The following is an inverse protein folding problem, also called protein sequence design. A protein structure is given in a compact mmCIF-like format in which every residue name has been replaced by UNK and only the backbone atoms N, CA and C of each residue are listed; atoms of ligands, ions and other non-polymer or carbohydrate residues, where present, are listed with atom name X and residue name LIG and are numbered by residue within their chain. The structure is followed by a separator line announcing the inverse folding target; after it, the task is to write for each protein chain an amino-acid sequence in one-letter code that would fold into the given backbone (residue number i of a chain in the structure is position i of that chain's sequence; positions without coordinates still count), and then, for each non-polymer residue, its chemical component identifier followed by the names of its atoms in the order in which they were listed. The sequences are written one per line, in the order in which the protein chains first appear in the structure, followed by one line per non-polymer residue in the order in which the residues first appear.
data_IF_023988959032
#
_entry.id   IF_023988959032
#
_cell.length_a   1.000
_cell.length_b   1.000
_cell.length_c   1.000
_cell.angle_alpha   90.00
_cell.angle_beta   90.00
_cell.angle_gamma   90.00
#
_symmetry.space_group_name_H-M   'P 1'
#
loop_
_entity.id
_entity.type
_entity.pdbx_description
1 polymer ?
#
# COMPACT_ATOMS: atom_id res chain seq x y z
N UNK A 1 -14.27 -1.97 -10.21
CA UNK A 1 -13.30 -1.86 -10.95
C UNK A 1 -13.64 0.07 -10.97
N UNK A 2 -12.77 0.96 -10.42
CA UNK A 2 -12.83 2.48 -11.13
C UNK A 2 -12.98 2.81 -12.59
N UNK A 3 -13.85 3.99 -12.60
CA UNK A 3 -14.12 4.41 -14.09
C UNK A 3 -12.93 5.22 -14.40
N UNK A 4 -12.54 5.50 -15.86
CA UNK A 4 -11.38 6.22 -16.25
C UNK A 4 -11.22 7.55 -15.04
N UNK A 5 -10.17 8.20 -14.91
CA UNK A 5 -10.04 9.12 -14.02
C UNK A 5 -10.67 9.20 -12.59
N UNK A 6 -11.09 8.15 -12.58
CA UNK A 6 -11.42 8.33 -11.03
C UNK A 6 -10.35 8.20 -9.76
N UNK A 7 -10.52 8.90 -8.44
CA UNK A 7 -9.40 9.09 -7.74
C UNK A 7 -9.04 7.53 -7.23
N UNK A 8 -7.77 7.58 -6.76
CA UNK A 8 -7.35 6.25 -6.12
C UNK A 8 -8.62 6.04 -4.88
N UNK A 9 -9.03 4.70 -4.36
CA UNK A 9 -9.70 4.47 -3.35
C UNK A 9 -8.40 4.13 -2.17
N UNK A 10 -8.90 4.94 -1.42
CA UNK A 10 -8.43 4.61 0.13
C UNK A 10 -8.96 3.88 0.79
N UNK A 11 -8.98 2.61 1.46
CA UNK A 11 -10.37 1.88 2.40
C UNK A 11 -9.17 2.24 3.59
N UNK A 12 -9.82 3.09 4.75
CA UNK A 12 -9.32 3.01 6.06
C UNK A 12 -10.36 2.66 7.17
N UNK A 13 -9.53 1.92 8.21
CA UNK A 13 -9.89 2.04 9.22
C UNK A 13 -8.91 2.70 10.33
N UNK A 14 -9.92 3.19 11.21
CA UNK A 14 -9.53 4.10 12.52
C UNK A 14 -9.45 3.15 13.59
N UNK A 15 -8.37 3.50 13.83
CA UNK A 15 -8.20 2.79 15.50
C UNK A 15 -8.56 3.49 16.61
N UNK A 16 -8.45 3.22 18.32
CA UNK A 16 -9.05 3.75 19.17
C UNK A 16 -7.86 4.92 19.67
N UNK A 17 -6.98 4.72 19.25
CA UNK A 17 -5.75 5.73 19.38
C UNK A 17 -5.79 7.17 18.49
N UNK A 18 -6.83 6.94 17.03
CA UNK A 18 -7.05 8.11 16.35
C UNK A 18 -5.96 7.63 15.08
N UNK A 19 -5.10 6.79 15.33
CA UNK A 19 -4.17 6.06 14.29
C UNK A 19 -5.04 5.62 13.20
N UNK A 20 -4.69 5.75 11.97
CA UNK A 20 -5.45 5.27 10.52
C UNK A 20 -4.78 4.07 9.93
N UNK A 21 -5.05 3.30 9.69
CA UNK A 21 -4.91 1.82 8.65
C UNK A 21 -5.53 1.98 7.13
N UNK A 22 -4.55 2.31 6.00
CA UNK A 22 -5.57 3.15 4.75
C UNK A 22 -4.77 1.65 4.05
N UNK A 23 -5.83 1.07 2.94
CA UNK A 23 -5.35 0.24 1.98
C UNK A 23 -5.86 0.55 0.62
N UNK A 24 -5.02 0.08 -0.43
CA UNK A 24 -5.27 0.78 -1.91
C UNK A 24 -4.35 -0.03 -2.68
N UNK A 25 -4.87 0.09 -4.55
CA UNK A 25 -4.43 -1.36 -5.00
C UNK A 25 -3.32 -0.53 -5.31
N UNK A 26 -1.94 -0.69 -6.57
CA UNK A 26 -1.31 -0.63 -7.09
C UNK A 26 -1.29 0.71 -7.40
N UNK A 27 -0.24 2.09 -6.82
CA UNK A 27 -0.90 2.96 -8.07
C UNK A 27 -0.31 2.99 -9.30
N UNK A 28 -1.07 3.86 -10.19
CA UNK A 28 -0.64 3.36 -11.61
C UNK A 28 -0.62 2.73 -12.51
N UNK A 29 -1.30 1.50 -11.79
CA UNK A 29 -0.69 0.00 -12.08
C UNK A 29 -1.85 0.11 -13.61
N UNK A 30 -1.34 -1.29 -14.54
CA UNK A 30 -2.30 -1.70 -15.40
C UNK A 30 -3.41 -1.82 -15.17
N UNK A 31 -4.83 -1.66 -15.42
CA UNK A 31 -6.14 -2.27 -14.84
C UNK A 31 -6.49 -3.31 -16.54
N UNK A 32 -6.95 -4.37 -16.07
CA UNK A 32 -8.03 -4.75 -17.07
C UNK A 32 -9.38 -5.30 -16.96
N UNK A 33 -9.84 -4.82 -17.82
CA UNK A 33 -11.76 -4.69 -17.58
C UNK A 33 -12.67 -4.94 -18.88
N UNK A 34 -13.79 -5.67 -18.89
CA UNK A 34 -14.71 -6.07 -19.80
C UNK A 34 -14.44 -4.96 -20.92
N UNK A 35 -14.37 -3.65 -20.86
CA UNK A 35 -13.71 -2.90 -22.00
C UNK A 35 -12.31 -2.89 -22.46
N UNK A 36 -11.28 -3.94 -21.91
CA UNK A 36 -10.18 -3.75 -22.59
C UNK A 36 -9.26 -3.48 -21.26
N UNK A 37 -7.67 -2.85 -21.78
CA UNK A 37 -7.03 -2.91 -20.81
C UNK A 37 -6.62 -1.18 -20.87
N UNK A 38 -6.59 -0.68 -19.40
CA UNK A 38 -6.27 1.07 -19.68
C UNK A 38 -4.95 0.93 -18.34
N UNK A 39 -4.77 1.61 -18.40
CA UNK A 39 -3.43 2.34 -17.21
C UNK A 39 -3.67 3.66 -16.07
N UNK A 40 -3.90 3.46 -14.66
CA UNK A 40 -4.18 4.26 -14.13
C UNK A 40 -3.39 5.38 -14.39
N UNK A 41 -3.57 6.60 -14.05
CA UNK A 41 -3.01 7.76 -14.12
C UNK A 41 -2.08 7.85 -12.61
N UNK A 42 -0.60 7.40 -12.81
CA UNK A 42 0.08 7.97 -11.57
C UNK A 42 0.50 8.82 -10.53
N UNK A 43 0.19 9.89 -11.83
CA UNK A 43 0.86 11.16 -11.10
C UNK A 43 -0.48 11.70 -9.98
N UNK A 44 -2.03 11.04 -10.71
CA UNK A 44 -2.86 11.57 -10.19
C UNK A 44 -3.15 10.44 -9.03
N UNK A 45 -2.70 9.51 -9.02
CA UNK A 45 -3.04 8.53 -7.55
C UNK A 45 -1.84 9.15 -6.66
N UNK A 46 -1.09 9.54 -7.01
CA UNK A 46 0.65 10.25 -5.79
C UNK A 46 -0.57 11.33 -5.55
N UNK A 47 -1.27 12.02 -6.36
CA UNK A 47 -1.95 13.07 -5.72
C UNK A 47 -2.99 13.06 -4.35
N UNK A 48 -3.59 11.44 -4.81
CA UNK A 48 -5.23 10.90 -3.64
C UNK A 48 -3.85 10.93 -2.72
N UNK A 49 -2.52 9.83 -2.55
CA UNK A 49 -1.87 9.99 -1.61
C UNK A 49 -1.45 10.62 -0.77
N UNK A 50 -0.82 11.31 -1.35
CA UNK A 50 -0.42 12.89 -0.68
C UNK A 50 -1.25 13.70 0.01
N UNK A 51 -2.67 13.64 -0.29
CA UNK A 51 -3.68 14.33 0.21
C UNK A 51 -4.21 13.95 1.17
N UNK A 52 -4.10 12.19 1.33
CA UNK A 52 -4.25 11.54 2.53
C UNK A 52 -3.39 11.35 3.26
N UNK A 53 -2.02 12.28 3.08
CA UNK A 53 -0.98 12.58 4.14
C UNK A 53 -0.45 11.35 5.26
N UNK A 54 -0.40 10.29 4.36
CA UNK A 54 0.51 9.16 5.31
C UNK A 54 1.71 9.60 5.53
N UNK A 55 2.29 9.14 6.98
CA UNK A 55 3.81 9.10 7.90
C UNK A 55 4.53 8.00 6.88
N UNK A 56 3.57 6.78 6.64
CA UNK A 56 4.50 5.47 6.33
C UNK A 56 3.83 4.75 5.02
N UNK A 57 4.12 4.72 4.02
CA UNK A 57 3.77 3.92 2.87
C UNK A 57 4.53 2.21 3.11
N UNK A 58 4.10 1.51 2.89
CA UNK A 58 4.23 -0.08 2.48
C UNK A 58 4.03 -0.51 1.72
N UNK A 59 4.99 -0.97 0.45
CA UNK A 59 4.96 -1.54 -0.65
C UNK A 59 4.80 -3.34 -0.46
N UNK A 60 3.17 -4.05 -0.70
CA UNK A 60 3.49 -5.41 -0.53
C UNK A 60 3.62 -6.37 -1.78
N UNK A 61 3.94 -5.75 -2.85
CA UNK A 61 4.22 -6.77 -3.97
C UNK A 61 5.22 -7.04 -3.87
N UNK A 62 5.60 -8.17 -5.05
CA UNK A 62 7.20 -8.63 -5.53
C UNK A 62 7.79 -7.50 -6.29
N UNK A 63 8.61 -7.85 -6.10
CA UNK A 63 10.08 -7.00 -7.19
C UNK A 63 9.45 -6.84 -8.38
N UNK A 64 9.23 -8.01 -8.77
CA UNK A 64 8.62 -8.29 -10.55
C UNK A 64 7.38 -7.88 -10.89
N UNK A 65 6.60 -7.70 -9.99
CA UNK A 65 5.14 -7.34 -10.18
C UNK A 65 4.81 -5.80 -10.21
N UNK A 66 5.95 -5.12 -10.20
CA UNK A 66 6.29 -3.97 -10.46
C UNK A 66 6.24 -3.60 -12.03
N UNK A 67 7.13 -4.53 -12.42
CA UNK A 67 7.00 -4.41 -14.07
C UNK A 67 5.47 -4.88 -14.74
N UNK A 68 5.39 -5.76 -14.11
CA UNK A 68 3.80 -6.74 -14.59
C UNK A 68 2.95 -5.25 -15.07
N UNK A 69 2.96 -4.60 -13.28
CA UNK A 69 1.83 -4.07 -13.28
C UNK A 69 2.22 -2.24 -14.08
N UNK A 70 2.74 -2.82 -14.71
CA UNK A 70 3.37 -1.47 -15.93
C UNK A 70 3.86 0.03 -15.16
N UNK A 71 4.58 -0.48 -13.60
CA UNK A 71 4.73 1.07 -13.07
C UNK A 71 6.33 0.26 -12.36
N UNK A 72 7.36 0.27 -13.21
CA UNK A 72 8.67 -0.20 -12.91
C UNK A 72 9.49 1.00 -12.40
N UNK A 73 8.88 2.35 -12.44
CA UNK A 73 9.40 3.39 -11.73
C UNK A 73 8.91 3.60 -10.21
N UNK A 74 7.84 3.30 -9.91
CA UNK A 74 7.05 3.34 -8.82
C UNK A 74 8.08 3.36 -7.51
N UNK A 75 9.35 2.11 -6.93
CA UNK A 75 10.09 2.65 -6.07
C UNK A 75 10.64 4.17 -5.94
N UNK A 76 11.27 4.13 -7.19
CA UNK A 76 11.97 5.32 -7.38
C UNK A 76 10.86 6.67 -6.80
N UNK A 77 9.63 6.54 -7.24
CA UNK A 77 9.12 7.45 -6.65
C UNK A 77 8.17 7.54 -5.37
N UNK A 78 8.22 6.54 -4.92
CA UNK A 78 8.32 6.41 -3.21
C UNK A 78 9.26 7.03 -2.39
N UNK A 79 10.19 6.41 -3.13
CA UNK A 79 11.58 6.76 -2.19
C UNK A 79 11.72 8.62 -2.31
N UNK A 80 11.63 9.11 -3.16
CA UNK A 80 11.54 10.78 -3.53
C UNK A 80 10.31 11.28 -3.02
N UNK A 81 9.63 10.52 -2.46
CA UNK A 81 8.53 10.97 -1.51
C UNK A 81 8.79 11.93 0.27
N UNK A 82 7.76 12.45 0.26
CA UNK A 82 7.94 12.79 1.74
C UNK A 82 7.87 11.80 3.20
N UNK A 83 6.98 10.54 2.71
CA UNK A 83 6.67 9.94 3.96
C UNK A 83 7.62 8.99 3.70
N UNK A 84 7.73 7.83 4.25
CA UNK A 84 8.78 6.88 4.92
C UNK A 84 8.17 5.30 3.98
N UNK A 85 9.04 5.12 2.92
CA UNK A 85 8.66 3.73 2.42
C UNK A 85 9.49 2.67 2.73
N UNK A 86 8.48 1.32 2.91
CA UNK A 86 9.24 0.06 2.67
C UNK A 86 9.03 -0.62 2.32
N UNK A 87 9.80 -1.26 1.40
CA UNK A 87 9.17 -2.50 0.53
C UNK A 87 9.36 -3.81 1.53
N UNK A 88 7.82 -4.45 2.03
CA UNK A 88 7.55 -5.59 2.69
C UNK A 88 7.24 -6.84 1.38
N UNK A 89 7.70 -7.57 0.40
CA UNK A 89 7.04 -8.17 -0.48
C UNK A 89 6.70 -9.31 0.38
N UNK A 90 5.19 -9.69 -0.21
CA UNK A 90 4.61 -10.79 0.21
C UNK A 90 4.35 -11.47 -1.49
N UNK A 91 4.62 -12.93 -1.44
CA UNK A 91 3.77 -13.79 -2.61
C UNK A 91 2.23 -13.67 -2.94
N UNK A 92 1.64 -13.27 -4.13
CA UNK A 92 0.43 -13.20 -4.60
C UNK A 92 -0.84 -14.67 -4.24
N UNK A 93 -1.41 -14.63 -3.71
CA UNK A 93 -2.90 -15.17 -2.82
C UNK A 93 -1.90 -16.12 -1.76
N UNK A 94 -0.64 -16.17 -1.32
CA UNK A 94 0.12 -16.15 -0.39
C UNK A 94 0.01 -15.80 1.01
N UNK A 95 0.70 -16.18 1.68
CA UNK A 95 0.39 -15.81 3.46
C UNK A 95 2.00 -15.11 3.66
N UNK A 96 2.14 -13.91 4.67
CA UNK A 96 3.70 -13.73 4.76
C UNK A 96 4.07 -15.21 5.53
N UNK A 97 5.58 -15.27 5.13
CA UNK A 97 6.62 -16.16 5.25
C UNK A 97 8.02 -15.84 6.10
N UNK A 98 8.75 -16.48 5.97
CA UNK A 98 9.51 -16.22 7.14
C UNK A 98 10.45 -15.25 6.69
N UNK A 99 10.91 -14.78 5.08
CA UNK A 99 10.93 -13.87 4.91
C UNK A 99 10.86 -12.28 5.23
N UNK A 100 9.32 -12.66 4.82
CA UNK A 100 8.45 -11.03 5.14
C UNK A 100 8.74 -10.80 6.46
N UNK A 101 8.42 -12.12 7.61
CA UNK A 101 8.44 -12.18 9.05
C UNK A 101 9.25 -11.52 9.44
N UNK A 102 11.25 -11.78 9.09
CA UNK A 102 12.32 -11.34 9.50
C UNK A 102 12.22 -9.78 9.13
N UNK A 103 11.82 -9.33 8.17
CA UNK A 103 12.02 -8.01 7.66
C UNK A 103 10.73 -6.96 8.34
N UNK A 104 9.75 -7.30 8.27
CA UNK A 104 8.49 -6.65 9.25
C UNK A 104 8.83 -6.50 10.83
N UNK A 105 9.55 -7.67 11.44
CA UNK A 105 9.48 -7.44 13.27
C UNK A 105 10.69 -6.27 12.76
N UNK A 106 11.42 -6.16 12.20
CA UNK A 106 12.33 -4.74 12.45
C UNK A 106 11.43 -3.23 12.13
N UNK A 107 10.56 -3.50 11.32
CA UNK A 107 9.76 -2.05 11.40
C UNK A 107 8.33 -2.08 11.95
N UNK A 108 7.73 -3.10 12.45
CA UNK A 108 6.66 -3.37 13.56
C UNK A 108 6.16 -2.75 14.16
N UNK A 109 7.44 -2.63 15.37
CA UNK A 109 7.17 -1.76 16.72
C UNK A 109 7.25 -0.43 15.96
N UNK A 110 7.75 0.12 15.10
CA UNK A 110 8.06 1.50 15.26
C UNK A 110 6.42 2.06 14.54
N UNK A 111 5.87 1.16 13.55
CA UNK A 111 4.53 1.42 13.26
C UNK A 111 3.22 1.34 13.83
N UNK A 112 3.68 0.31 14.94
CA UNK A 112 2.53 0.41 16.25
C UNK A 112 2.49 1.86 17.16
N UNK A 113 3.95 2.22 17.31
CA UNK A 113 4.02 3.50 17.82
C UNK A 113 3.83 4.80 17.06
N UNK A 114 3.62 4.77 15.60
CA UNK A 114 3.20 5.52 14.57
C UNK A 114 1.38 5.90 14.88
N UNK A 115 1.18 4.88 14.93
CA UNK A 115 -0.52 4.34 15.22
C UNK A 115 -1.19 4.66 16.18
N UNK A 116 -0.23 4.37 17.48
CA UNK A 116 -0.53 5.26 18.79
C UNK A 116 -0.48 6.35 18.82
N UNK A 117 0.36 7.55 17.91
CA UNK A 117 0.30 8.77 17.96
C UNK A 117 -0.51 9.16 17.03
N UNK A 118 -1.39 8.62 16.96
CA UNK A 118 -2.55 8.91 15.60
C UNK A 118 -1.95 8.97 13.99
N UNK A 119 -0.93 8.75 13.92
CA UNK A 119 -0.55 8.90 12.21
C UNK A 119 -1.15 7.98 11.49
N UNK A 120 -0.80 8.18 10.08
CA UNK A 120 -1.33 7.26 9.20
C UNK A 120 -0.65 6.14 8.22
N UNK A 121 -0.93 5.25 8.11
CA UNK A 121 -0.06 4.03 7.18
C UNK A 121 -0.49 3.84 5.98
N UNK A 122 -0.20 3.75 5.11
CA UNK A 122 -0.81 3.19 3.98
C UNK A 122 -0.12 2.04 3.42
N UNK A 123 -0.88 0.95 3.16
CA UNK A 123 -0.97 -0.29 2.82
C UNK A 123 -1.16 -0.66 1.50
N UNK A 124 -0.23 -0.99 0.15
CA UNK A 124 -0.98 -1.27 -0.99
C UNK A 124 -0.54 -2.42 -1.45
N UNK A 125 -0.83 -3.20 -2.13
CA UNK A 125 -0.75 -4.55 -2.91
C UNK A 125 -0.93 -4.28 -4.52
N UNK A 126 -1.60 -5.56 -5.09
CA UNK A 126 -1.73 -5.34 -7.12
C UNK A 126 -3.19 -5.00 -7.34
N UNK A 127 -3.55 -5.50 -7.09
CA UNK A 127 -5.20 -4.94 -7.77
C UNK A 127 -6.51 -5.10 -6.37
N UNK A 128 -6.22 -6.44 -5.73
CA UNK A 128 -7.60 -7.10 -4.37
C UNK A 128 -6.58 -5.98 -3.25
N UNK A 129 -6.88 -6.02 -2.13
CA UNK A 129 -6.73 -6.18 -0.97
C UNK A 129 -6.13 -6.93 -0.28
N UNK A 130 -6.21 -8.35 -0.66
CA UNK A 130 -5.95 -9.29 -0.05
C UNK A 130 -4.47 -9.12 0.77
N UNK A 131 -3.27 -9.04 0.24
CA UNK A 131 -2.08 -8.69 1.21
C UNK A 131 -2.26 -7.48 1.89
N UNK A 132 -2.63 -6.49 1.86
CA UNK A 132 -2.97 -5.29 2.25
C UNK A 132 -3.85 -5.31 3.26
N UNK A 133 -5.04 -6.62 3.06
CA UNK A 133 -6.07 -6.75 4.19
C UNK A 133 -5.28 -7.66 5.29
N UNK A 134 -4.63 -8.51 5.33
CA UNK A 134 -3.70 -9.30 5.71
C UNK A 134 -2.77 -8.19 7.14
N UNK A 135 -2.42 -7.44 6.12
CA UNK A 135 -1.21 -6.58 6.89
C UNK A 135 -2.11 -5.83 7.84
N UNK A 136 -3.06 -4.69 7.20
CA UNK A 136 -3.89 -4.34 7.86
C UNK A 136 -5.04 -4.73 9.41
N UNK A 137 -5.28 -6.11 9.04
CA UNK A 137 -5.65 -7.09 10.06
C UNK A 137 -4.38 -6.74 11.33
N UNK A 138 -3.42 -7.26 11.27
CA UNK A 138 -1.93 -7.57 11.68
C UNK A 138 -1.80 -6.39 13.00
N UNK A 139 -1.75 -5.31 11.97
CA UNK A 139 -1.08 -4.14 12.67
C UNK A 139 -2.57 -3.63 13.40
N UNK A 140 -4.14 -3.98 12.98
CA UNK A 140 -5.04 -3.16 14.08
C UNK A 140 -5.06 -4.46 15.37
N UNK A 141 -4.63 -5.58 15.46
CA UNK A 141 -4.46 -6.87 16.91
C UNK A 141 -3.24 -6.12 17.50
N UNK A 142 -2.56 -5.58 16.72
CA UNK A 142 -1.15 -5.26 17.72
C UNK A 142 -1.30 -3.67 18.31
N UNK A 143 -2.04 -3.25 18.02
CA UNK A 143 -2.58 -1.73 18.39
C UNK A 143 -2.80 -1.76 19.73
#
# INVERSE_FOLDING_TARGET
MQAPGEPLQIDAVSLSGNGVVGMCCCPGRLEFSSAGVRMRDLDQDFDTIMDWNPLTVISLIEQHEFSILRVAHLPQRFEAAPFDWYHCPITDLGAPGTHFEAQFAHIEPGLLAQLDRGEKILLHCAAGLGRAGTIAGRLLIGA
#
